data_IF_864028451924
#
_entry.id   IF_864028451924
#
_cell.length_a   1.000
_cell.length_b   1.000
_cell.length_c   1.000
_cell.angle_alpha   90.00
_cell.angle_beta   90.00
_cell.angle_gamma   90.00
#
_symmetry.space_group_name_H-M   'P 1'
#
loop_
_entity.id
_entity.type
_entity.pdbx_description
1 polymer ?
#
# COMPACT_ATOMS: atom_id res chain seq x y z
N UNK A 1 -15.79 5.46 -5.09
CA UNK A 1 -15.88 6.16 -3.70
C UNK A 1 -14.61 6.14 -3.26
N UNK A 2 -13.72 5.31 -3.42
CA UNK A 2 -12.52 4.62 -2.75
C UNK A 2 -11.23 5.38 -3.32
N UNK A 3 -10.67 6.13 -2.51
CA UNK A 3 -9.02 6.61 -3.18
C UNK A 3 -8.02 6.00 -2.15
N UNK A 4 -6.82 6.02 -2.53
CA UNK A 4 -5.18 5.62 -2.16
C UNK A 4 -4.46 6.51 -2.80
N UNK A 5 -3.67 7.08 -2.01
CA UNK A 5 -2.84 7.71 -2.28
C UNK A 5 -1.35 6.91 -2.58
N UNK A 6 -0.09 7.60 -3.54
CA UNK A 6 0.93 7.07 -3.52
C UNK A 6 1.52 6.57 -1.96
N UNK A 7 1.95 5.78 -2.05
CA UNK A 7 3.17 4.86 -0.73
C UNK A 7 4.32 5.85 -0.63
N UNK A 8 4.65 6.74 0.29
CA UNK A 8 6.04 7.63 0.68
C UNK A 8 7.01 6.52 1.88
N UNK A 9 7.93 6.33 1.81
CA UNK A 9 9.17 6.32 2.79
C UNK A 9 8.53 7.14 3.97
N UNK A 10 9.44 6.85 5.17
CA UNK A 10 8.98 7.47 6.36
C UNK A 10 10.84 8.32 6.52
N UNK A 11 11.32 7.77 5.99
CA UNK A 11 12.77 8.41 5.70
C UNK A 11 13.07 8.07 4.24
N UNK A 12 14.75 9.03 4.62
CA UNK A 12 14.95 8.65 3.17
C UNK A 12 16.07 7.33 2.52
N UNK A 13 16.12 6.77 1.44
CA UNK A 13 16.29 5.22 1.13
C UNK A 13 16.90 5.33 -0.02
N UNK A 14 18.02 4.67 0.36
CA UNK A 14 18.85 4.28 -1.10
C UNK A 14 18.42 3.38 -1.71
N UNK A 15 18.49 3.64 -3.31
CA UNK A 15 18.14 3.27 -4.10
C UNK A 15 19.27 2.54 -5.56
N UNK A 16 19.34 1.33 -5.32
CA UNK A 16 20.21 0.57 -6.51
C UNK A 16 19.20 0.25 -7.54
N UNK A 17 19.45 0.35 -9.09
CA UNK A 17 19.18 0.04 -10.19
C UNK A 17 19.38 -1.23 -10.62
N UNK A 18 18.89 -1.67 -11.00
CA UNK A 18 18.97 -3.29 -11.48
C UNK A 18 17.90 -3.67 -12.72
N UNK A 19 19.11 -4.01 -14.03
CA UNK A 19 18.25 -4.35 -14.86
C UNK A 19 17.51 -5.96 -15.12
N UNK A 20 16.61 -6.07 -15.34
CA UNK A 20 15.94 -7.16 -15.63
C UNK A 20 15.93 -7.79 -17.23
N UNK A 21 16.46 -8.79 -16.96
CA UNK A 21 16.64 -9.66 -18.48
C UNK A 21 16.26 -10.83 -18.44
N UNK A 22 15.46 -11.29 -19.75
CA UNK A 22 14.85 -12.73 -19.73
C UNK A 22 15.74 -13.53 -20.36
N UNK A 23 15.86 -15.07 -19.84
CA UNK A 23 17.33 -15.92 -20.49
C UNK A 23 16.95 -16.55 -22.07
N UNK A 24 15.76 -16.11 -22.19
CA UNK A 24 14.83 -16.73 -23.33
C UNK A 24 13.97 -15.84 -24.00
N UNK A 25 14.19 -15.55 -24.91
CA UNK A 25 13.51 -14.23 -26.07
C UNK A 25 12.19 -15.12 -26.88
N UNK A 26 10.77 -14.92 -26.45
CA UNK A 26 9.97 -15.46 -27.04
C UNK A 26 9.44 -15.26 -28.60
N UNK A 27 10.48 -14.09 -29.17
CA UNK A 27 10.11 -13.65 -30.82
C UNK A 27 11.42 -14.25 -31.42
N UNK A 28 10.95 -15.15 -32.48
CA UNK A 28 12.01 -15.76 -33.34
C UNK A 28 12.42 -14.50 -34.58
N UNK A 29 13.35 -13.92 -34.15
CA UNK A 29 14.17 -13.06 -34.87
C UNK A 29 14.32 -13.51 -36.51
N UNK A 30 14.37 -13.22 -38.05
CA UNK A 30 15.03 -13.40 -39.06
C UNK A 30 16.46 -14.28 -38.92
N UNK A 31 17.00 -13.98 -38.25
CA UNK A 31 18.52 -14.20 -37.82
C UNK A 31 18.61 -15.67 -37.08
N UNK A 32 17.28 -16.41 -36.63
CA UNK A 32 17.34 -17.50 -35.66
C UNK A 32 17.97 -17.53 -34.59
N UNK A 33 18.68 -16.42 -34.14
CA UNK A 33 19.75 -16.30 -32.64
C UNK A 33 18.26 -15.83 -31.29
N UNK A 34 17.55 -16.68 -30.56
CA UNK A 34 17.68 -16.03 -29.66
C UNK A 34 18.97 -15.41 -28.66
N UNK A 35 18.78 -14.13 -28.25
CA UNK A 35 19.53 -13.59 -27.54
C UNK A 35 18.57 -13.06 -26.01
N UNK A 36 18.84 -12.77 -24.91
CA UNK A 36 18.62 -12.22 -23.94
C UNK A 36 18.15 -11.13 -24.06
N UNK A 37 16.87 -10.77 -23.77
CA UNK A 37 16.20 -9.50 -24.11
C UNK A 37 15.76 -8.49 -22.17
N UNK A 38 16.08 -7.06 -22.91
CA UNK A 38 15.95 -6.49 -22.09
C UNK A 38 14.37 -6.38 -21.53
N UNK A 39 13.46 -6.58 -19.96
CA UNK A 39 12.42 -6.33 -19.98
C UNK A 39 12.06 -4.69 -19.56
N UNK A 40 13.63 -4.31 -19.14
CA UNK A 40 13.34 -2.94 -18.17
C UNK A 40 14.00 -2.74 -17.33
N UNK A 41 13.73 -1.83 -16.31
CA UNK A 41 14.86 -1.85 -14.89
C UNK A 41 13.79 -1.80 -13.83
N UNK A 42 14.68 -2.50 -12.61
CA UNK A 42 13.88 -2.35 -11.62
C UNK A 42 14.49 -1.29 -10.31
N UNK A 43 13.99 -0.95 -9.56
CA UNK A 43 14.37 -0.47 -8.62
C UNK A 43 14.64 -1.07 -6.91
N UNK A 44 15.93 -1.48 -6.42
CA UNK A 44 15.66 -1.91 -5.34
C UNK A 44 15.97 -1.18 -4.67
N UNK A 45 15.50 -1.30 -2.63
CA UNK A 45 15.80 0.01 -1.85
C UNK A 45 16.90 -1.21 -1.18
N UNK A 46 18.03 -0.59 -0.76
CA UNK A 46 18.54 -0.77 -0.02
C UNK A 46 18.57 -1.29 1.27
N UNK A 47 18.69 -2.32 2.05
CA UNK A 47 18.01 -2.36 3.46
C UNK A 47 16.50 -2.44 3.85
N UNK A 48 16.13 -2.13 4.95
CA UNK A 48 14.96 -1.78 5.57
C UNK A 48 13.99 -0.03 5.33
N UNK A 49 12.76 -0.51 4.25
CA UNK A 49 12.39 0.59 4.56
C UNK A 49 10.79 1.02 4.90
N UNK A 50 10.54 1.64 5.83
CA UNK A 50 9.00 2.20 6.02
C UNK A 50 8.10 2.86 5.10
N UNK A 51 7.30 2.11 4.36
CA UNK A 51 6.08 3.16 3.64
C UNK A 51 5.01 3.32 4.47
N UNK A 52 4.46 4.69 4.03
CA UNK A 52 3.40 4.93 4.53
C UNK A 52 2.13 5.20 3.67
N UNK A 53 1.38 4.47 3.53
CA UNK A 53 0.23 5.55 2.58
C UNK A 53 -1.18 5.29 3.29
N UNK A 54 -1.74 6.33 2.50
CA UNK A 54 -3.35 6.87 3.38
C UNK A 54 -4.51 6.66 2.23
N UNK A 55 -6.07 6.42 2.71
CA UNK A 55 -6.97 6.59 1.34
C UNK A 55 -8.48 6.40 2.43
N UNK A 56 -9.12 6.91 1.79
CA UNK A 56 -10.60 7.12 2.09
C UNK A 56 -11.47 6.74 1.34
N UNK A 57 -12.74 6.60 1.62
CA UNK A 57 -13.91 5.89 1.20
C UNK A 57 -14.88 7.26 1.13
N UNK A 58 -15.80 7.98 0.40
CA UNK A 58 -16.50 8.33 0.32
C UNK A 58 -17.88 8.20 0.42
N UNK A 59 -18.54 7.97 1.71
CA UNK A 59 -20.36 7.46 1.54
C UNK A 59 -21.02 8.04 0.54
N UNK A 60 -20.49 9.43 0.49
CA UNK A 60 -21.37 10.17 -0.75
C UNK A 60 -21.44 9.55 -2.20
N UNK A 61 -20.38 9.39 -2.82
CA UNK A 61 -20.08 8.36 -3.98
C UNK A 61 -20.51 7.22 -3.55
N UNK A 62 -20.18 6.43 -2.27
CA UNK A 62 -20.72 4.91 -2.49
C UNK A 62 -22.59 4.84 -2.45
N UNK A 63 -22.86 5.82 -1.97
CA UNK A 63 -24.67 6.08 -2.48
C UNK A 63 -25.11 6.31 -3.68
N UNK A 64 -23.90 6.57 -4.85
CA UNK A 64 -24.00 6.98 -6.19
C UNK A 64 -24.01 5.39 -6.86
N UNK A 65 -22.63 4.97 -6.25
CA UNK A 65 -22.16 3.75 -7.35
C UNK A 65 -22.58 2.15 -6.71
N UNK A 66 -23.48 2.45 -5.41
CA UNK A 66 -24.14 1.30 -4.79
C UNK A 66 -23.10 0.28 -4.20
N UNK A 67 -21.88 1.08 -3.89
CA UNK A 67 -20.47 0.36 -3.07
C UNK A 67 -21.23 -0.08 -1.36
N UNK A 68 -20.72 -0.76 -0.94
CA UNK A 68 -21.76 -1.50 0.50
C UNK A 68 -20.65 -1.51 1.43
N UNK A 69 -21.04 -1.98 2.87
CA UNK A 69 -20.43 -1.85 3.62
C UNK A 69 -19.33 -3.58 3.40
N UNK A 70 -20.22 -4.34 2.85
CA UNK A 70 -19.20 -5.62 2.58
C UNK A 70 -17.91 -5.17 1.62
N UNK A 71 -18.29 -4.35 0.49
CA UNK A 71 -17.28 -3.75 -0.64
C UNK A 71 -15.62 -2.95 0.41
N UNK A 72 -16.23 -2.28 1.45
CA UNK A 72 -15.54 -1.72 2.67
C UNK A 72 -14.57 -2.64 3.14
N UNK A 73 -15.44 -4.15 3.72
CA UNK A 73 -14.82 -4.99 4.54
C UNK A 73 -13.64 -5.90 3.38
N UNK A 74 -14.55 -6.24 2.25
CA UNK A 74 -12.94 -6.86 1.22
C UNK A 74 -11.90 -5.81 1.34
N UNK A 75 -11.92 -4.57 0.96
CA UNK A 75 -10.67 -3.70 0.59
C UNK A 75 -9.93 -3.55 2.25
N UNK A 76 -10.50 -3.71 3.56
CA UNK A 76 -9.93 -3.89 4.41
C UNK A 76 -9.08 -4.82 4.60
N UNK A 77 -10.02 -6.16 4.31
CA UNK A 77 -8.97 -7.54 3.97
C UNK A 77 -8.18 -7.49 3.35
N UNK A 78 -8.25 -6.99 2.18
CA UNK A 78 -7.20 -7.25 0.92
C UNK A 78 -5.91 -6.13 1.27
N UNK A 79 -5.80 -4.62 1.89
CA UNK A 79 -5.13 -4.21 2.31
C UNK A 79 -4.40 -4.67 3.25
N UNK A 80 -4.77 -5.50 4.21
CA UNK A 80 -3.94 -6.17 5.32
C UNK A 80 -3.37 -7.70 4.59
N UNK A 81 -3.77 -8.08 3.96
CA UNK A 81 -3.33 -9.70 3.38
C UNK A 81 -2.23 -9.00 1.44
N UNK A 82 -1.80 -7.61 1.29
CA UNK A 82 -1.57 -6.93 0.35
C UNK A 82 -0.79 -7.35 -0.61
N UNK A 83 -0.07 -8.30 0.06
CA UNK A 83 1.55 -9.00 0.01
C UNK A 83 1.40 -10.36 -0.19
N UNK A 84 0.16 -11.27 -0.04
CA UNK A 84 0.11 -12.36 -0.50
C UNK A 84 0.14 -12.91 -1.29
N UNK A 85 1.12 -13.79 -2.37
CA UNK A 85 1.26 -14.30 -3.57
C UNK A 85 1.40 -13.61 -4.32
N UNK A 86 2.38 -12.18 -3.73
CA UNK A 86 2.47 -11.14 -4.96
C UNK A 86 4.16 -11.11 -5.60
N UNK A 87 4.36 -12.10 -6.06
CA UNK A 87 5.69 -13.10 -6.71
C UNK A 87 6.31 -12.38 -7.75
N UNK A 88 7.23 -11.67 -7.85
CA UNK A 88 8.00 -11.30 -9.12
C UNK A 88 9.32 -11.22 -8.69
N UNK A 89 10.07 -10.99 -10.38
CA UNK A 89 11.23 -10.89 -10.23
C UNK A 89 11.67 -9.10 -9.74
N UNK A 90 10.71 -7.98 -9.69
CA UNK A 90 10.62 -6.96 -9.23
C UNK A 90 9.89 -7.07 -7.58
N UNK A 91 9.17 -8.03 -7.20
CA UNK A 91 8.60 -8.50 -6.07
C UNK A 91 9.23 -9.43 -5.30
N UNK A 92 10.75 -9.85 -5.03
CA UNK A 92 10.37 -11.44 -4.62
C UNK A 92 10.07 -11.66 -3.35
N UNK A 93 9.38 -13.48 -3.31
CA UNK A 93 9.10 -13.37 -1.64
C UNK A 93 9.81 -12.79 -0.58
N UNK A 94 8.64 -12.44 0.59
CA UNK A 94 9.47 -11.97 1.52
C UNK A 94 9.85 -10.40 1.24
N UNK A 95 9.96 -9.79 0.07
CA UNK A 95 10.78 -8.64 -0.42
C UNK A 95 9.69 -7.31 0.55
N UNK A 96 8.35 -7.50 0.83
CA UNK A 96 7.52 -6.56 1.12
C UNK A 96 6.26 -7.22 2.47
N UNK A 97 5.61 -6.57 2.92
CA UNK A 97 4.62 -7.05 3.80
C UNK A 97 4.15 -5.90 4.44
N UNK A 98 3.09 -6.14 4.83
CA UNK A 98 1.60 -5.24 5.42
C UNK A 98 2.42 -5.12 6.91
N UNK A 99 2.80 -3.83 7.83
CA UNK A 99 3.01 -3.84 9.66
C UNK A 99 1.73 -3.70 10.16
N UNK A 100 1.02 -2.90 9.46
CA UNK A 100 -0.13 -2.24 10.14
C UNK A 100 -1.21 -2.21 9.03
N UNK A 101 -2.62 -1.89 9.71
CA UNK A 101 -3.76 -1.13 8.73
C UNK A 101 -4.24 -0.75 9.62
N UNK A 102 -4.50 1.03 10.14
CA UNK A 102 -5.80 1.62 10.90
C UNK A 102 -6.59 2.12 9.93
N UNK A 103 -8.07 1.22 10.44
CA UNK A 103 -8.82 1.49 9.41
C UNK A 103 -9.52 2.20 10.79
N UNK A 104 -10.32 3.78 10.28
CA UNK A 104 -11.08 5.26 10.99
C UNK A 104 -12.45 4.73 10.31
N UNK A 105 -13.60 4.57 11.69
CA UNK A 105 -14.51 5.09 11.15
C UNK A 105 -15.50 5.82 11.63
N UNK A 106 -16.07 6.73 11.02
CA UNK A 106 -16.75 8.18 10.91
C UNK A 106 -18.06 7.58 11.42
N UNK A 107 -18.98 8.40 12.25
CA UNK A 107 -20.47 8.24 12.67
C UNK A 107 -21.40 8.89 11.88
N UNK A 108 -20.51 9.61 10.85
CA UNK A 108 -21.58 10.96 9.80
C UNK A 108 -20.63 10.95 8.49
N UNK A 109 -21.65 11.14 7.58
CA UNK A 109 -20.81 11.02 6.03
C UNK A 109 -20.17 12.16 5.92
N UNK A 110 -20.16 12.82 6.69
CA UNK A 110 -18.86 14.07 6.37
C UNK A 110 -17.72 14.05 6.92
N UNK A 111 -18.03 13.10 7.79
CA UNK A 111 -16.77 12.79 8.65
C UNK A 111 -16.66 13.48 10.15
N UNK A 112 -16.15 12.87 11.36
CA UNK A 112 -15.96 13.75 12.24
C UNK A 112 -15.07 14.54 12.69
N UNK A 113 -14.49 13.96 11.73
CA UNK A 113 -12.94 15.18 11.69
C UNK A 113 -12.15 14.97 9.91
N UNK A 114 -11.60 15.68 9.81
CA UNK A 114 -10.96 16.11 8.44
C UNK A 114 -9.56 15.23 8.46
N UNK A 115 -9.77 14.40 6.96
CA UNK A 115 -8.67 13.70 7.27
C UNK A 115 -7.49 14.25 7.26
N UNK A 116 -6.95 15.31 7.08
CA UNK A 116 -5.74 15.16 7.65
C UNK A 116 -5.21 16.00 8.96
N UNK A 117 -6.45 16.08 9.91
CA UNK A 117 -6.48 15.70 11.84
C UNK A 117 -6.30 14.24 11.61
N UNK A 118 -7.10 13.76 11.21
CA UNK A 118 -7.08 12.07 11.37
C UNK A 118 -5.45 11.51 11.15
N UNK A 119 -4.95 12.22 9.88
CA UNK A 119 -3.52 11.56 9.85
C UNK A 119 -2.45 12.02 10.38
N UNK A 120 -2.92 13.04 11.14
CA UNK A 120 -2.04 13.93 12.00
C UNK A 120 -1.86 13.16 13.57
N UNK A 121 -2.93 12.33 13.57
CA UNK A 121 -3.18 11.58 15.00
C UNK A 121 -2.09 10.05 14.74
N UNK A 122 -1.99 9.85 13.72
CA UNK A 122 -1.03 8.33 13.62
C UNK A 122 0.47 9.18 13.21
N UNK A 123 1.28 8.39 14.21
CA UNK A 123 2.40 8.26 14.31
C UNK A 123 2.99 6.95 14.17
N UNK A 124 4.34 7.14 13.49
CA UNK A 124 4.95 5.67 12.61
C UNK A 124 6.22 6.26 13.70
N UNK A 125 7.18 5.25 14.03
CA UNK A 125 8.35 4.94 14.47
C UNK A 125 9.13 4.39 13.39
N UNK A 126 10.67 4.08 14.04
CA UNK A 126 11.70 4.03 12.61
C UNK A 126 11.59 2.26 12.48
N UNK A 127 10.81 1.24 13.34
CA UNK A 127 11.05 0.28 13.32
C UNK A 127 9.23 0.05 12.77
N UNK A 128 8.46 1.13 12.48
CA UNK A 128 7.06 0.77 11.61
C UNK A 128 6.21 0.79 12.67
N UNK A 129 6.39 0.70 14.06
CA UNK A 129 5.28 0.98 15.09
C UNK A 129 4.26 2.03 14.80
N UNK A 130 2.85 1.84 15.03
CA UNK A 130 1.96 2.54 15.06
C UNK A 130 1.41 2.73 16.22
N UNK A 131 1.85 4.32 16.84
CA UNK A 131 0.65 5.26 17.75
C UNK A 131 -0.13 5.89 17.06
N UNK A 132 -1.46 6.00 18.22
CA UNK A 132 -2.77 7.12 17.71
C UNK A 132 -2.71 7.88 18.81
N UNK A 133 -2.35 9.15 18.50
CA UNK A 133 -2.94 10.31 19.34
C UNK A 133 -4.43 10.74 19.79
N UNK A 134 -5.21 9.85 20.40
CA UNK A 134 -6.21 10.24 20.70
C UNK A 134 -7.15 11.26 20.98
N UNK A 135 -6.41 12.34 21.78
CA UNK A 135 -6.42 13.53 21.87
C UNK A 135 -7.03 14.16 21.15
N UNK A 136 -6.51 14.07 19.56
CA UNK A 136 -6.37 15.08 18.59
C UNK A 136 -7.82 14.35 17.85
N UNK A 137 -8.23 13.47 18.58
CA UNK A 137 -9.57 12.82 17.46
C UNK A 137 -10.45 12.09 18.21
N UNK A 138 -10.44 12.80 19.31
CA UNK A 138 -11.53 12.30 20.79
C UNK A 138 -13.40 11.58 20.14
N UNK A 139 -13.68 9.90 20.45
CA UNK A 139 -14.26 9.44 20.32
C UNK A 139 -14.27 9.21 18.79
N UNK A 140 -13.40 9.49 17.93
CA UNK A 140 -13.21 8.74 16.50
C UNK A 140 -13.00 6.97 16.62
N UNK A 141 -14.00 6.00 16.34
CA UNK A 141 -13.90 4.30 16.25
C UNK A 141 -12.41 4.01 15.40
N UNK A 142 -11.51 3.07 15.76
CA UNK A 142 -10.51 2.60 14.65
C UNK A 142 -10.68 1.27 14.41
N UNK A 143 -9.76 0.59 14.12
CA UNK A 143 -9.39 -0.33 14.47
C UNK A 143 -8.05 -0.60 13.80
N UNK A 144 -6.99 -1.32 14.61
CA UNK A 144 -5.64 -1.75 14.02
C UNK A 144 -5.13 -2.95 14.14
N UNK A 145 -5.34 -3.37 12.84
CA UNK A 145 -5.16 -4.76 12.90
C UNK A 145 -3.84 -5.05 11.70
N UNK A 146 -2.82 -5.65 12.16
CA UNK A 146 -1.64 -6.24 11.78
C UNK A 146 -2.01 -7.19 10.33
N UNK A 147 -0.38 -6.89 9.71
CA UNK A 147 -0.60 -7.19 8.32
C UNK A 147 0.02 -8.77 8.63
N UNK A 148 -0.46 -9.13 7.64
CA UNK A 148 0.45 -10.76 6.86
C UNK A 148 1.27 -10.81 5.70
#
# INVERSE_FOLDING_TARGET
PVTIQPAFSTSPVAIDDIQITKSVNSETTDTGKKSPDTMGMKYRVSGRAIYTTFGSISPQLAEKTGFSDEDAEAIKHALVTLFENDESSARPSGSMEVLWVVWFSHDSKSGQYSSAKVRRAVKVDSDGNISIEQSLIPGLQFEKLEGR
#
